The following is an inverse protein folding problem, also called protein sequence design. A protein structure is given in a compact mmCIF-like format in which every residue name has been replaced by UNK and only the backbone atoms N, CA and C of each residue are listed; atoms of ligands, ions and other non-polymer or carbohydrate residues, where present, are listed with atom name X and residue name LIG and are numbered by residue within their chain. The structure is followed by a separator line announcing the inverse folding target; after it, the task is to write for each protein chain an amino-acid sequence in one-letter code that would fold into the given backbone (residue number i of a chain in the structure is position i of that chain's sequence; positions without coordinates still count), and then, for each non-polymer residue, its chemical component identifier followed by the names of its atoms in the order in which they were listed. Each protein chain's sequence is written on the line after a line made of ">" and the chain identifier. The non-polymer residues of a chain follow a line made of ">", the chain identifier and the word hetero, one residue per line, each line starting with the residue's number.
data_IF_680351338738
#
_entry.id   IF_680351338738
#
_cell.length_a   1.000
_cell.length_b   1.000
_cell.length_c   1.000
_cell.angle_alpha   90.00
_cell.angle_beta   90.00
_cell.angle_gamma   90.00
#
_symmetry.space_group_name_H-M   'P 1'
#
loop_
_entity.id
_entity.type
_entity.pdbx_description
1 polymer ?
#
# COMPACT_ATOMS: atom_id res chain seq x y z
N UNK A 1 -4.03 2.91 9.85
CA UNK A 1 -5.06 3.45 8.63
C UNK A 1 -6.36 3.71 8.77
N UNK A 2 -7.43 3.12 9.25
CA UNK A 2 -8.35 2.95 9.90
C UNK A 2 -8.86 4.79 10.56
N UNK A 3 -7.83 4.67 11.76
CA UNK A 3 -8.00 5.95 12.32
C UNK A 3 -7.95 6.95 11.59
N UNK A 4 -6.39 6.67 10.43
CA UNK A 4 -6.44 7.74 10.11
C UNK A 4 -7.57 7.85 8.92
N UNK A 5 -8.45 7.62 7.93
CA UNK A 5 -9.73 7.34 7.46
C UNK A 5 -11.04 8.27 8.14
N UNK A 6 -11.27 7.99 9.74
CA UNK A 6 -11.60 8.34 10.70
C UNK A 6 -11.62 10.25 10.78
N UNK A 7 -10.08 10.02 10.80
CA UNK A 7 -9.76 11.59 11.22
C UNK A 7 -9.81 12.62 9.89
N UNK A 8 -9.02 11.85 8.73
CA UNK A 8 -9.77 13.04 7.40
C UNK A 8 -10.93 12.86 7.09
N UNK A 9 -12.09 12.01 6.88
CA UNK A 9 -13.38 11.95 7.19
C UNK A 9 -14.11 12.73 8.44
N UNK A 10 -13.57 13.15 9.03
CA UNK A 10 -14.52 13.82 10.08
C UNK A 10 -14.02 15.15 9.85
N UNK A 11 -12.70 16.06 9.53
CA UNK A 11 -12.50 17.02 8.85
C UNK A 11 -13.03 17.59 7.74
N UNK A 12 -12.89 16.40 6.77
CA UNK A 12 -13.97 16.75 5.76
C UNK A 12 -15.41 17.24 5.83
N UNK A 13 -15.97 16.60 6.61
CA UNK A 13 -17.46 16.79 6.97
C UNK A 13 -17.32 16.85 8.78
N UNK A 14 -17.79 17.45 9.43
CA UNK A 14 -17.48 17.36 10.66
C UNK A 14 -18.38 16.95 11.57
N UNK A 15 -19.61 16.57 10.79
CA UNK A 15 -20.78 15.88 11.03
C UNK A 15 -20.71 14.48 10.83
N UNK A 16 -19.88 14.09 10.50
CA UNK A 16 -19.34 12.64 10.60
C UNK A 16 -18.31 12.23 11.78
N UNK A 17 -19.01 11.89 12.69
CA UNK A 17 -18.13 11.34 14.17
C UNK A 17 -17.74 9.86 13.94
N UNK A 18 -17.88 9.30 12.88
CA UNK A 18 -17.12 7.86 12.39
C UNK A 18 -17.38 7.56 10.79
N UNK A 19 -16.73 6.33 10.68
CA UNK A 19 -16.62 6.20 9.46
C UNK A 19 -18.07 5.98 8.99
N UNK A 20 -18.79 5.29 9.47
CA UNK A 20 -19.72 4.89 10.05
C UNK A 20 -20.83 6.02 9.07
N UNK A 21 -20.74 7.24 9.35
CA UNK A 21 -21.71 7.81 9.28
C UNK A 21 -20.79 8.53 7.48
N UNK A 22 -19.62 8.31 7.65
CA UNK A 22 -19.07 8.97 5.99
C UNK A 22 -19.94 7.89 5.22
N UNK A 23 -19.60 6.78 5.01
CA UNK A 23 -20.06 5.85 4.69
C UNK A 23 -21.77 5.68 4.26
N UNK A 24 -22.25 6.42 5.26
CA UNK A 24 -23.98 6.02 5.53
C UNK A 24 -23.91 7.53 4.43
N UNK A 25 -23.11 8.66 4.08
CA UNK A 25 -23.55 9.92 3.63
C UNK A 25 -23.53 9.48 1.87
N UNK A 26 -23.09 8.24 1.75
CA UNK A 26 -23.21 7.64 0.17
C UNK A 26 -22.44 8.83 -0.67
N UNK A 27 -20.97 8.70 -0.39
CA UNK A 27 -19.78 9.09 -1.12
C UNK A 27 -19.50 8.81 -2.37
N UNK A 28 -19.32 9.87 -3.26
CA UNK A 28 -19.08 9.68 -4.40
C UNK A 28 -18.02 8.42 -4.23
N UNK A 29 -17.33 8.10 -5.60
CA UNK A 29 -16.54 7.06 -5.88
C UNK A 29 -15.48 8.32 -6.08
N UNK A 30 -15.50 9.73 -6.88
CA UNK A 30 -14.27 10.37 -6.78
C UNK A 30 -14.18 10.69 -5.20
N UNK A 31 -14.56 11.20 -4.36
CA UNK A 31 -14.34 11.72 -3.20
C UNK A 31 -13.58 10.68 -2.32
N UNK A 32 -14.01 9.45 -2.57
CA UNK A 32 -13.46 8.36 -2.03
C UNK A 32 -12.13 8.03 -2.38
N UNK A 33 -11.74 8.39 -3.76
CA UNK A 33 -10.39 8.24 -4.39
C UNK A 33 -9.06 9.47 -3.73
N UNK A 34 -10.51 11.07 -4.00
CA UNK A 34 -9.15 12.25 -3.44
C UNK A 34 -8.84 12.01 -1.74
N UNK A 35 -9.91 11.55 -1.16
CA UNK A 35 -9.45 11.01 0.23
C UNK A 35 -8.22 10.13 0.24
N UNK A 36 -8.65 8.86 -0.54
CA UNK A 36 -7.58 7.86 -0.31
C UNK A 36 -6.41 8.44 -0.87
N UNK A 37 -5.93 9.47 -1.70
CA UNK A 37 -4.98 9.80 -2.05
C UNK A 37 -4.47 10.65 -1.24
N UNK A 38 -5.16 11.54 -1.06
CA UNK A 38 -4.40 12.78 0.32
C UNK A 38 -4.22 11.87 2.10
N UNK A 39 -4.49 10.76 2.04
CA UNK A 39 -4.29 9.57 2.93
C UNK A 39 -3.11 9.20 2.88
N UNK A 40 -3.10 8.92 1.20
CA UNK A 40 -1.85 8.34 1.12
C UNK A 40 -0.29 9.31 1.00
N UNK A 41 -0.77 10.30 0.53
CA UNK A 41 0.37 11.43 0.67
C UNK A 41 0.57 12.01 1.63
N UNK A 42 -0.58 12.19 2.72
CA UNK A 42 -0.16 12.31 4.19
C UNK A 42 0.57 11.12 5.31
N UNK A 43 0.22 10.28 5.26
CA UNK A 43 0.41 9.14 6.11
C UNK A 43 1.39 8.31 5.84
N UNK A 44 2.04 8.12 4.56
CA UNK A 44 3.34 7.04 4.40
C UNK A 44 3.98 7.90 3.39
N UNK A 45 5.22 6.77 4.09
CA UNK A 45 6.76 6.74 3.39
C UNK A 45 7.16 8.54 3.77
N UNK A 46 6.94 8.71 5.38
CA UNK A 46 7.64 9.84 5.66
C UNK A 46 8.92 9.56 6.14
N UNK A 47 10.14 9.48 5.10
CA UNK A 47 11.71 9.17 6.39
C UNK A 47 12.09 9.93 6.43
N UNK A 48 11.47 11.58 6.08
CA UNK A 48 12.18 12.74 6.88
C UNK A 48 11.64 12.99 8.28
N UNK A 49 10.40 12.75 8.39
CA UNK A 49 9.81 13.17 9.55
C UNK A 49 10.27 13.45 11.08
N UNK A 50 10.10 14.53 11.67
CA UNK A 50 11.08 14.96 12.84
C UNK A 50 10.66 14.06 13.87
N UNK A 51 9.28 13.88 13.88
CA UNK A 51 8.54 12.82 14.75
C UNK A 51 8.88 11.44 14.41
N UNK A 52 9.92 10.55 15.05
CA UNK A 52 10.39 9.33 15.12
C UNK A 52 9.13 8.16 15.41
N UNK A 53 8.07 8.37 16.12
CA UNK A 53 6.86 7.93 16.24
C UNK A 53 6.35 7.97 15.38
N UNK A 54 5.69 9.51 14.46
CA UNK A 54 4.75 9.04 13.39
C UNK A 54 5.88 8.48 12.13
N UNK A 55 7.40 8.94 11.87
CA UNK A 55 8.10 8.84 10.96
C UNK A 55 7.90 6.83 10.98
N UNK A 56 8.39 6.14 12.03
CA UNK A 56 8.13 4.79 12.09
C UNK A 56 6.75 4.17 11.38
N UNK A 57 5.57 4.89 11.94
CA UNK A 57 4.60 4.34 11.71
C UNK A 57 4.07 4.57 10.20
N UNK A 58 4.52 5.47 9.52
CA UNK A 58 4.45 6.07 8.38
C UNK A 58 5.12 4.88 7.47
N UNK A 59 6.20 4.39 7.67
CA UNK A 59 7.09 3.73 7.10
C UNK A 59 6.77 2.50 7.35
N UNK A 60 6.17 1.88 8.15
CA UNK A 60 5.71 0.58 8.44
C UNK A 60 3.84 0.15 7.67
N UNK A 61 3.33 1.35 7.69
CA UNK A 61 2.22 1.51 7.18
C UNK A 61 2.18 1.36 4.91
N UNK A 62 3.75 2.02 4.95
CA UNK A 62 3.75 1.89 3.09
C UNK A 62 4.15 0.57 3.17
N UNK A 63 4.68 -0.31 3.80
CA UNK A 63 4.97 -1.22 3.74
C UNK A 63 3.79 -2.71 3.71
N UNK A 64 3.19 -2.19 4.83
CA UNK A 64 1.89 -3.05 5.42
C UNK A 64 0.75 -2.72 3.69
N UNK A 65 0.73 -1.40 3.31
CA UNK A 65 -0.20 -1.38 2.31
C UNK A 65 0.35 -2.54 0.88
N UNK A 66 2.04 -2.02 0.77
CA UNK A 66 2.23 -3.01 -0.79
C UNK A 66 2.50 -4.86 -0.10
N UNK A 67 1.89 -5.42 0.89
CA UNK A 67 1.44 -6.58 1.70
C UNK A 67 0.05 -6.87 0.96
N UNK A 68 -0.61 -6.10 1.67
CA UNK A 68 -2.33 -5.67 1.50
C UNK A 68 -1.92 -5.97 0.08
N UNK A 69 -1.48 -5.26 -0.90
CA UNK A 69 -1.73 -5.57 -2.56
C UNK A 69 -1.71 -6.64 -3.17
N UNK A 70 -0.36 -7.43 -2.77
CA UNK A 70 0.29 -8.44 -2.66
C UNK A 70 -0.72 -9.58 -2.46
N UNK A 71 -1.43 -9.61 -1.56
CA UNK A 71 -2.14 -10.69 -0.95
C UNK A 71 -3.38 -10.55 -1.57
N UNK A 72 -3.79 -9.17 -1.97
CA UNK A 72 -5.54 -8.88 -2.53
C UNK A 72 -5.12 -9.81 -4.35
N UNK A 73 -3.99 -9.41 -4.72
CA UNK A 73 -3.79 -9.71 -6.09
C UNK A 73 -3.60 -11.38 -6.08
N UNK A 74 -2.95 -12.06 -5.12
CA UNK A 74 -2.91 -13.57 -5.54
C UNK A 74 -4.53 -14.04 -4.74
N UNK A 75 -4.77 -13.34 -3.84
CA UNK A 75 -6.29 -13.82 -3.64
C UNK A 75 -6.91 -13.98 -4.56
N UNK A 76 -7.13 -13.09 -5.32
CA UNK A 76 -7.95 -12.98 -7.00
C UNK A 76 -7.59 -13.59 -8.04
N UNK A 77 -5.98 -14.22 -8.18
CA UNK A 77 -5.19 -14.93 -9.07
C UNK A 77 -4.84 -14.01 -10.24
N UNK A 78 -5.13 -12.87 -9.76
CA UNK A 78 -4.75 -11.21 -11.04
C UNK A 78 -2.70 -11.82 -11.13
N UNK A 79 -2.58 -12.54 -11.75
CA UNK A 79 -0.66 -12.84 -11.47
C UNK A 79 -0.22 -11.89 -12.40
N UNK A 80 -0.86 -10.86 -13.36
CA UNK A 80 -0.16 -9.68 -13.84
C UNK A 80 0.52 -8.62 -12.45
N UNK A 81 -0.56 -8.66 -11.92
CA UNK A 81 0.00 -7.13 -10.54
C UNK A 81 0.30 -8.06 -9.28
N UNK A 82 0.36 -9.24 -8.98
CA UNK A 82 1.28 -10.47 -8.48
C UNK A 82 2.67 -9.75 -8.76
N UNK A 83 3.23 -10.46 -10.11
CA UNK A 83 4.26 -9.85 -10.78
C UNK A 83 4.65 -8.34 -10.43
N UNK A 84 3.64 -7.82 -11.00
CA UNK A 84 4.29 -5.83 -10.87
C UNK A 84 4.42 -5.74 -9.22
N UNK A 85 4.86 -6.77 -8.01
CA UNK A 85 4.90 -6.14 -6.98
C UNK A 85 6.16 -6.54 -6.68
N UNK A 86 6.93 -7.90 -7.88
CA UNK A 86 7.64 -7.89 -7.09
C UNK A 86 9.31 -7.50 -7.23
N UNK A 87 9.10 -6.27 -8.07
CA UNK A 87 10.14 -5.11 -7.46
C UNK A 87 10.27 -4.69 -6.23
N UNK A 88 9.24 -4.08 -5.68
CA UNK A 88 9.47 -4.10 -4.53
C UNK A 88 9.70 -5.26 -3.21
N UNK A 89 9.48 -5.95 -3.56
CA UNK A 89 9.97 -7.04 -2.87
C UNK A 89 11.23 -7.70 -2.83
N UNK A 90 11.45 -7.86 -4.05
CA UNK A 90 13.23 -7.58 -4.41
C UNK A 90 14.46 -6.52 -3.05
N UNK A 91 13.66 -5.30 -3.07
CA UNK A 91 14.29 -4.66 -2.24
C UNK A 91 13.84 -4.85 -1.20
N UNK A 92 12.76 -4.64 -0.58
CA UNK A 92 12.65 -5.84 1.19
C UNK A 92 13.61 -6.73 1.42
N UNK A 93 13.71 -7.67 0.60
CA UNK A 93 14.07 -8.89 0.60
C UNK A 93 15.85 -7.93 1.05
N UNK A 94 16.12 -7.72 -0.30
CA UNK A 94 17.71 -7.09 0.07
C UNK A 94 18.14 -6.75 1.21
N UNK A 95 17.25 -5.89 1.89
CA UNK A 95 17.66 -4.44 3.23
C UNK A 95 17.47 -5.71 3.95
N UNK A 96 16.47 -6.58 4.45
CA UNK A 96 16.55 -7.33 5.75
C UNK A 96 18.01 -8.84 5.58
N UNK A 97 18.74 -8.78 4.48
CA UNK A 97 19.50 -9.69 3.97
C UNK A 97 18.91 -11.31 3.77
N UNK A 98 17.98 -11.43 3.11
CA UNK A 98 17.35 -12.35 2.47
C UNK A 98 17.16 -12.04 1.04
N UNK A 99 18.38 -12.27 0.89
CA UNK A 99 19.08 -12.21 -0.46
C UNK A 99 18.80 -13.43 -1.19
N UNK A 100 18.48 -14.76 -0.76
CA UNK A 100 17.43 -15.60 -1.92
C UNK A 100 16.54 -15.36 -2.57
N UNK A 101 15.67 -14.84 -1.61
CA UNK A 101 14.30 -14.36 -2.14
C UNK A 101 14.41 -13.72 -3.28
N UNK A 102 15.27 -12.41 -3.19
CA UNK A 102 15.54 -11.06 -4.00
C UNK A 102 15.80 -12.02 -5.18
N UNK A 103 16.86 -12.67 -5.37
CA UNK A 103 17.02 -13.61 -6.34
C UNK A 103 16.44 -14.24 -6.70
N UNK A 104 15.25 -15.21 -5.58
CA UNK A 104 14.46 -16.23 -6.62
C UNK A 104 13.37 -15.02 -7.58
N UNK A 105 12.93 -14.38 -7.09
CA UNK A 105 12.36 -13.28 -7.87
C UNK A 105 12.49 -12.76 -8.83
N UNK A 106 13.87 -11.96 -9.25
CA UNK A 106 14.47 -11.58 -9.85
C UNK A 106 14.74 -12.61 -11.20
N UNK A 107 15.00 -13.46 -10.52
CA UNK A 107 14.84 -14.75 -11.74
C UNK A 107 13.85 -15.26 -12.11
N UNK A 108 12.19 -15.45 -11.66
CA UNK A 108 11.48 -15.54 -11.90
C UNK A 108 11.03 -14.34 -12.60
N UNK A 109 11.35 -13.28 -12.74
CA UNK A 109 10.46 -12.31 -13.45
C UNK A 109 11.56 -11.77 -15.03
N UNK A 110 12.70 -12.29 -14.94
CA UNK A 110 13.27 -12.46 -16.14
C UNK A 110 13.16 -13.70 -17.12
N UNK A 111 12.88 -14.70 -16.45
CA UNK A 111 12.21 -16.14 -16.69
C UNK A 111 11.23 -15.75 -17.65
N UNK A 112 9.89 -15.05 -16.87
CA UNK A 112 8.58 -14.89 -17.73
C UNK A 112 8.79 -13.74 -18.59
N UNK A 113 9.98 -13.02 -18.55
CA UNK A 113 9.72 -12.06 -19.48
C UNK A 113 10.57 -12.29 -20.88
N UNK A 114 11.88 -13.02 -20.82
CA UNK A 114 12.55 -13.39 -21.46
C UNK A 114 12.86 -14.91 -22.54
N UNK A 115 12.27 -15.84 -21.32
CA UNK A 115 12.19 -17.23 -21.25
C UNK A 115 11.35 -17.93 -21.66
N UNK A 116 10.13 -17.90 -21.14
CA UNK A 116 8.82 -17.89 -21.55
C UNK A 116 7.45 -16.84 -21.98
N UNK A 117 8.30 -15.76 -23.16
CA UNK A 117 7.71 -15.42 -23.78
C UNK A 117 6.22 -15.66 -24.57
N UNK A 118 4.95 -15.09 -24.03
CA UNK A 118 4.11 -15.44 -25.12
C UNK A 118 3.35 -15.49 -26.26
#
# INVERSE_FOLDING_TARGET
>A
MLDCWQVEAGKSTPSHGSLKDFASSNPSWDKIVELSLHLATTYLDKPDEQDKEFRNNSLILARLIQYLELAHAMKHGDIGHVEATFLHWVFVFKSVGKHKYATYLIKTMNDLRYVYPE
#
